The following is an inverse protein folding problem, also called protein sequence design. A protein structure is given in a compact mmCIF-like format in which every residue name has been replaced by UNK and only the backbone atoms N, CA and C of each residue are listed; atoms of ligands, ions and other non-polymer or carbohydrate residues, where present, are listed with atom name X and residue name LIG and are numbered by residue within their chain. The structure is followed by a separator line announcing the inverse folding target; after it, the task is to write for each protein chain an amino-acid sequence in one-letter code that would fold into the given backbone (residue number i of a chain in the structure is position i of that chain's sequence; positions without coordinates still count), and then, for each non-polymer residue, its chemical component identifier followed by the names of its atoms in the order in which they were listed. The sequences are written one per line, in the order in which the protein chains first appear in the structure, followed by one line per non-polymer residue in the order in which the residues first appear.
data_IF_505132418733
#
_entry.id   IF_505132418733
#
_cell.length_a   1.000
_cell.length_b   1.000
_cell.length_c   1.000
_cell.angle_alpha   90.00
_cell.angle_beta   90.00
_cell.angle_gamma   90.00
#
_symmetry.space_group_name_H-M   'P 1'
#
loop_
_entity.id
_entity.type
_entity.pdbx_description
1 polymer ?
#
# COMPACT_ATOMS: atom_id res chain seq x y z
N UNK A 1 9.91 13.11 -4.76
CA UNK A 1 9.67 11.87 -4.42
C UNK A 1 8.44 11.12 -5.28
N UNK A 2 9.02 9.62 -5.29
CA UNK A 2 8.61 8.76 -6.53
C UNK A 2 8.08 7.23 -5.54
N UNK A 3 6.98 7.18 -5.39
CA UNK A 3 6.38 5.76 -4.99
C UNK A 3 5.91 4.53 -6.14
N UNK A 4 6.60 3.67 -6.25
CA UNK A 4 5.87 2.52 -6.84
C UNK A 4 5.74 1.13 -6.33
N UNK A 5 4.50 0.55 -6.81
CA UNK A 5 4.21 -0.74 -6.46
C UNK A 5 4.44 -1.54 -7.43
N UNK A 6 4.80 -2.99 -7.86
CA UNK A 6 4.34 -3.90 -8.74
C UNK A 6 3.87 -5.14 -7.57
N UNK A 7 2.54 -5.65 -8.08
CA UNK A 7 1.78 -7.00 -7.45
C UNK A 7 1.37 -7.64 -8.54
N UNK A 8 1.77 -8.76 -8.10
CA UNK A 8 0.92 -9.79 -8.83
C UNK A 8 0.50 -10.80 -7.43
N UNK A 9 -1.00 -10.58 -7.19
CA UNK A 9 -1.43 -11.38 -6.21
C UNK A 9 -2.13 -12.34 -6.71
N UNK A 10 -2.45 -12.84 -8.19
CA UNK A 10 -3.06 -13.75 -8.76
C UNK A 10 -2.36 -14.81 -9.95
N UNK A 11 -1.24 -14.74 -9.92
CA UNK A 11 -0.47 -15.09 -11.01
C UNK A 11 -0.24 -16.60 -10.65
N UNK A 12 -0.64 -17.11 -9.83
CA UNK A 12 -0.27 -18.66 -8.92
C UNK A 12 -1.42 -19.59 -8.20
N UNK A 13 -1.08 -21.01 -8.11
CA UNK A 13 -0.12 -21.91 -9.13
C UNK A 13 -1.58 -21.76 -10.10
N UNK A 14 -1.23 -21.84 -12.17
CA UNK A 14 -1.99 -21.62 -12.80
C UNK A 14 -2.29 -23.11 -13.25
N UNK A 15 -1.41 -24.28 -13.61
CA UNK A 15 -1.59 -25.47 -13.82
C UNK A 15 -0.74 -26.43 -13.19
N UNK A 16 -0.65 -27.83 -13.04
CA UNK A 16 -0.11 -28.58 -13.18
C UNK A 16 1.31 -28.51 -12.81
N UNK A 17 2.48 -28.65 -11.79
CA UNK A 17 4.05 -28.58 -12.94
C UNK A 17 4.36 -26.76 -12.35
N UNK A 18 3.34 -26.10 -12.42
CA UNK A 18 3.34 -24.08 -12.34
C UNK A 18 3.63 -23.82 -11.12
N UNK A 19 4.75 -22.95 -10.67
CA UNK A 19 5.14 -23.05 -9.48
C UNK A 19 4.63 -21.15 -9.22
N UNK A 20 4.09 -21.44 -8.38
CA UNK A 20 3.36 -19.85 -8.02
C UNK A 20 4.77 -19.03 -7.57
N UNK A 21 4.71 -17.44 -8.62
CA UNK A 21 5.34 -15.83 -8.45
C UNK A 21 4.75 -15.25 -7.79
N UNK A 22 3.60 -15.57 -7.25
CA UNK A 22 2.45 -14.19 -6.23
C UNK A 22 3.92 -13.26 -5.55
N UNK A 23 3.73 -11.81 -5.52
CA UNK A 23 4.30 -11.48 -4.79
C UNK A 23 3.87 -9.69 -4.65
N UNK A 24 4.32 -9.17 -3.84
CA UNK A 24 3.84 -7.42 -3.78
C UNK A 24 5.29 -7.00 -3.21
N UNK A 25 6.04 -6.25 -4.03
CA UNK A 25 6.83 -5.50 -4.09
C UNK A 25 6.29 -3.68 -4.09
N UNK A 26 7.34 -2.56 -3.02
CA UNK A 26 7.08 -1.28 -2.95
C UNK A 26 8.16 -0.73 -3.11
N UNK A 27 8.81 0.24 -3.48
CA UNK A 27 9.83 1.44 -3.90
C UNK A 27 9.05 2.48 -3.44
N UNK A 28 9.83 3.48 -2.74
CA UNK A 28 9.84 5.11 -2.57
C UNK A 28 11.40 5.53 -2.47
N UNK A 29 11.44 6.62 -3.36
CA UNK A 29 12.52 6.86 -3.84
C UNK A 29 12.21 8.49 -2.88
N UNK A 30 13.26 8.93 -1.86
CA UNK A 30 12.69 10.18 -1.66
C UNK A 30 14.31 11.00 -1.99
N UNK A 31 14.58 12.09 -1.65
CA UNK A 31 15.42 13.12 -2.08
C UNK A 31 16.87 12.93 -1.20
N UNK A 32 17.16 11.94 -0.02
CA UNK A 32 18.22 11.69 0.64
C UNK A 32 18.11 10.42 0.96
N UNK A 33 17.22 9.59 0.21
CA UNK A 33 17.49 8.57 0.51
C UNK A 33 16.23 7.62 -0.30
N UNK A 34 16.18 5.77 0.02
CA UNK A 34 15.49 5.24 -0.54
C UNK A 34 15.22 4.26 0.52
N UNK A 35 13.63 3.65 0.51
CA UNK A 35 12.95 2.62 1.09
C UNK A 35 12.12 1.41 0.21
N UNK A 36 12.76 -0.06 0.19
CA UNK A 36 12.07 -0.82 -1.04
C UNK A 36 11.84 -2.12 0.55
N UNK A 37 11.12 -2.82 0.03
CA UNK A 37 10.29 -3.88 0.66
C UNK A 37 9.46 -4.96 -0.06
N UNK A 38 8.69 -5.62 0.83
CA UNK A 38 7.90 -6.46 0.04
C UNK A 38 6.40 -6.68 0.99
N UNK A 39 5.69 -6.82 1.01
CA UNK A 39 4.23 -7.23 2.04
C UNK A 39 4.47 -9.13 1.54
N UNK A 40 4.39 -9.79 2.39
CA UNK A 40 4.93 -11.21 2.73
C UNK A 40 2.79 -12.39 2.47
N UNK A 41 2.64 -11.65 1.25
CA UNK A 41 1.22 -12.21 0.92
C UNK A 41 1.10 -12.99 -0.34
N UNK A 42 0.28 -14.39 -0.78
CA UNK A 42 -0.50 -14.66 0.50
C UNK A 42 0.11 -15.97 1.40
N UNK A 43 1.59 -16.41 1.35
CA UNK A 43 2.22 -17.13 2.28
C UNK A 43 2.35 -17.17 3.41
N UNK A 44 1.70 -15.74 4.03
CA UNK A 44 1.89 -15.83 5.12
C UNK A 44 3.01 -15.63 5.86
N UNK A 45 4.79 -14.54 5.40
CA UNK A 45 5.77 -14.93 5.54
C UNK A 45 5.70 -13.19 6.14
N UNK A 46 6.76 -12.45 6.69
CA UNK A 46 7.20 -11.31 7.25
C UNK A 46 6.95 -10.58 6.11
N UNK A 47 6.66 -9.17 5.94
CA UNK A 47 7.11 -8.45 5.04
C UNK A 47 8.50 -7.79 5.08
N UNK A 48 9.46 -7.54 4.44
CA UNK A 48 11.11 -6.74 4.35
C UNK A 48 10.14 -5.32 4.38
N UNK A 49 11.43 -4.58 4.81
CA UNK A 49 12.41 -3.40 4.58
C UNK A 49 13.18 -3.18 4.39
N UNK A 50 14.05 -2.62 3.35
CA UNK A 50 15.35 -2.33 3.41
C UNK A 50 15.27 -1.07 2.89
N UNK A 51 16.45 0.46 3.74
CA UNK A 51 16.73 1.16 3.14
C UNK A 51 18.08 1.65 3.21
N UNK A 52 17.97 2.93 2.92
CA UNK A 52 19.24 3.83 2.96
C UNK A 52 19.36 5.08 2.52
N UNK A 53 19.54 6.28 3.48
CA UNK A 53 19.74 7.56 3.52
C UNK A 53 20.96 7.93 3.58
N UNK A 54 21.23 9.12 3.21
CA UNK A 54 22.55 10.09 3.45
C UNK A 54 22.54 10.46 4.84
N UNK A 55 21.25 11.15 5.21
CA UNK A 55 21.17 11.35 6.94
C UNK A 55 21.26 10.43 8.19
N UNK A 56 20.21 9.46 7.98
CA UNK A 56 19.87 8.58 8.93
C UNK A 56 20.51 7.08 9.30
N UNK A 57 21.39 6.70 8.06
CA UNK A 57 22.33 5.64 7.37
C UNK A 57 23.70 5.69 6.86
N UNK A 58 23.79 7.25 7.10
CA UNK A 58 25.31 7.40 6.35
C UNK A 58 25.51 6.94 4.83
N UNK A 59 24.48 6.84 4.29
CA UNK A 59 24.30 6.08 3.07
C UNK A 59 24.01 4.47 2.92
N UNK A 60 24.47 4.06 4.13
CA UNK A 60 24.82 2.29 4.05
C UNK A 60 23.27 2.19 4.19
N UNK A 61 22.95 0.50 3.46
CA UNK A 61 21.47 -0.21 3.39
C UNK A 61 21.72 -0.69 4.92
N UNK A 62 20.30 -0.68 5.14
CA UNK A 62 20.10 -1.07 6.52
C UNK A 62 19.18 -1.86 6.21
N UNK A 63 18.89 -3.52 6.67
CA UNK A 63 17.62 -4.73 6.47
C UNK A 63 16.93 -5.29 7.57
N UNK A 64 16.65 -4.31 8.63
CA UNK A 64 15.98 -5.04 9.97
C UNK A 64 15.12 -6.06 9.41
N UNK A 65 14.88 -7.66 10.77
CA UNK A 65 14.29 -8.42 9.96
C UNK A 65 13.27 -8.52 11.29
N UNK A 66 12.27 -9.00 11.25
CA UNK A 66 11.46 -9.27 12.28
C UNK A 66 10.60 -10.49 12.32
N UNK A 67 10.00 -11.36 13.15
CA UNK A 67 8.99 -12.52 13.23
C UNK A 67 7.44 -12.29 12.62
N UNK A 68 7.02 -10.64 12.98
CA UNK A 68 5.63 -10.24 12.51
C UNK A 68 5.33 -10.47 11.07
N UNK A 69 4.11 -10.63 10.69
CA UNK A 69 3.52 -10.69 9.22
C UNK A 69 2.51 -9.91 8.97
N UNK A 70 2.22 -9.18 8.33
CA UNK A 70 0.85 -8.25 7.58
C UNK A 70 0.00 -8.23 8.49
N UNK A 71 -0.20 -9.85 8.06
CA UNK A 71 -1.48 -10.54 8.79
C UNK A 71 -1.34 -11.76 9.58
N UNK A 72 -1.89 -11.46 11.01
CA UNK A 72 -3.33 -10.83 11.14
C UNK A 72 -3.44 -9.32 11.60
N UNK A 73 -2.36 -8.44 11.86
CA UNK A 73 -1.85 -7.06 12.37
C UNK A 73 -2.79 -6.07 11.19
N UNK A 74 -2.94 -6.36 9.95
CA UNK A 74 -3.72 -5.33 9.16
C UNK A 74 -4.98 -5.61 9.57
N UNK A 75 -5.72 -6.53 10.56
CA UNK A 75 -6.83 -6.51 10.72
C UNK A 75 -6.77 -6.11 12.21
N UNK A 76 -6.03 -6.43 13.01
CA UNK A 76 -6.54 -6.32 14.45
C UNK A 76 -6.45 -5.10 14.51
N UNK A 77 -5.10 -3.94 13.64
CA UNK A 77 -5.36 -2.74 13.90
C UNK A 77 -6.42 -2.07 13.50
N UNK A 78 -6.71 -2.26 12.57
CA UNK A 78 -7.76 -1.22 11.61
C UNK A 78 -9.70 -1.54 12.34
N UNK A 79 -9.69 -3.05 13.20
CA UNK A 79 -10.96 -3.14 14.11
C UNK A 79 -10.11 -2.96 15.54
N UNK A 80 -9.30 -2.38 16.13
CA UNK A 80 -9.08 -1.51 17.01
C UNK A 80 -9.45 -0.50 17.32
N UNK A 81 -9.25 0.44 16.15
CA UNK A 81 -9.31 1.65 15.53
C UNK A 81 -11.06 1.91 15.22
N UNK A 82 -11.76 1.04 14.79
CA UNK A 82 -12.75 1.39 14.82
C UNK A 82 -13.37 1.03 16.50
N UNK A 83 -13.22 -0.10 17.44
CA UNK A 83 -13.69 -0.06 18.80
C UNK A 83 -13.19 1.75 19.06
N UNK A 84 -12.27 1.67 19.15
CA UNK A 84 -11.82 3.12 19.70
C UNK A 84 -13.09 4.23 19.44
N UNK A 85 -12.82 4.58 17.80
CA UNK A 85 -13.86 5.51 17.38
C UNK A 85 -15.15 5.41 18.17
N UNK A 86 -15.87 3.94 18.31
CA UNK A 86 -16.99 4.23 18.73
C UNK A 86 -17.18 4.30 20.31
N UNK A 87 -16.19 3.77 21.05
CA UNK A 87 -15.82 4.38 22.71
C UNK A 87 -15.73 5.37 22.85
N UNK A 88 -15.08 6.22 22.05
CA UNK A 88 -14.86 7.77 22.39
C UNK A 88 -15.52 9.20 21.97
N UNK A 89 -16.39 8.33 20.87
CA UNK A 89 -17.20 8.90 19.28
C UNK A 89 -16.09 10.07 18.92
N UNK A 90 -14.94 9.91 18.80
CA UNK A 90 -13.84 10.37 18.02
C UNK A 90 -14.19 10.32 16.66
N UNK A 91 -13.85 10.59 15.37
CA UNK A 91 -14.08 10.32 14.22
C UNK A 91 -13.36 9.18 13.87
N UNK A 92 -13.47 8.15 13.12
CA UNK A 92 -12.16 7.15 12.16
C UNK A 92 -11.68 7.37 11.74
N UNK A 93 -10.11 6.79 11.58
CA UNK A 93 -9.00 6.72 11.51
C UNK A 93 -9.06 6.85 9.51
N UNK A 94 -10.18 5.86 9.85
CA UNK A 94 -10.46 5.43 8.46
C UNK A 94 -11.96 5.26 7.94
N UNK A 95 -11.94 6.88 7.34
CA UNK A 95 -13.48 7.28 7.42
C UNK A 95 -13.90 6.91 5.72
N UNK A 96 -15.06 6.65 5.33
CA UNK A 96 -15.62 6.24 4.54
C UNK A 96 -15.25 7.60 3.34
N UNK A 97 -15.22 8.73 4.12
CA UNK A 97 -15.22 10.24 3.40
C UNK A 97 -13.48 10.31 2.83
N UNK A 98 -12.34 9.38 3.46
CA UNK A 98 -11.09 9.45 3.09
C UNK A 98 -11.29 8.54 1.60
N UNK A 99 -11.63 7.50 2.24
CA UNK A 99 -11.64 6.11 1.29
C UNK A 99 -12.11 6.59 -0.10
N UNK A 100 -13.34 7.52 -0.31
CA UNK A 100 -13.69 7.72 -1.43
C UNK A 100 -12.51 8.08 -2.26
N UNK A 101 -11.79 8.94 -2.31
CA UNK A 101 -10.39 9.31 -2.54
C UNK A 101 -9.98 8.72 -3.10
N UNK A 102 -9.26 7.05 -2.74
CA UNK A 102 -8.97 6.10 -3.04
C UNK A 102 -9.53 5.89 -4.12
N UNK A 103 -10.99 5.45 -4.54
CA UNK A 103 -11.81 5.34 -5.64
C UNK A 103 -11.83 6.66 -6.66
N UNK A 104 -11.49 7.50 -6.43
CA UNK A 104 -11.15 8.82 -7.55
C UNK A 104 -9.94 8.48 -8.69
N UNK A 105 -8.71 7.74 -7.58
CA UNK A 105 -8.01 7.42 -8.31
C UNK A 105 -7.91 6.34 -9.25
N UNK A 106 -8.95 5.65 -8.76
CA UNK A 106 -9.89 4.49 -9.51
C UNK A 106 -10.22 4.69 -11.09
N UNK A 107 -11.60 5.73 -10.93
CA UNK A 107 -11.97 6.29 -11.93
C UNK A 107 -10.76 7.07 -12.74
N UNK A 108 -9.78 8.23 -12.07
CA UNK A 108 -9.13 8.83 -13.36
C UNK A 108 -8.05 7.34 -13.82
N UNK A 109 -7.71 6.37 -13.52
CA UNK A 109 -6.96 5.06 -14.02
C UNK A 109 -8.23 5.00 -15.33
N UNK A 110 -9.24 4.47 -15.24
CA UNK A 110 -10.07 4.50 -16.35
C UNK A 110 -10.32 5.48 -17.48
N UNK A 111 -10.31 6.88 -16.77
CA UNK A 111 -10.32 7.57 -17.65
C UNK A 111 -9.10 7.94 -18.23
N UNK A 112 -8.13 7.91 -17.56
CA UNK A 112 -6.44 7.91 -18.49
C UNK A 112 -6.81 7.17 -19.78
N UNK A 113 -7.09 5.78 -19.23
CA UNK A 113 -7.29 4.78 -20.55
C UNK A 113 -7.34 5.23 -21.59
N UNK A 114 -8.79 5.47 -21.31
CA UNK A 114 -9.84 5.89 -22.64
C UNK A 114 -9.43 7.37 -23.34
N UNK A 115 -8.89 8.49 -22.60
CA UNK A 115 -8.30 9.22 -23.48
C UNK A 115 -7.14 9.50 -23.85
N UNK A 116 -6.46 8.40 -23.62
CA UNK A 116 -5.26 8.00 -23.14
C UNK A 116 -4.28 9.49 -23.49
N UNK A 117 -4.30 10.37 -21.80
CA UNK A 117 -3.59 11.31 -21.63
C UNK A 117 -3.38 11.17 -20.06
N UNK A 118 -2.90 11.59 -19.53
CA UNK A 118 -2.77 11.72 -17.98
C UNK A 118 -4.45 12.98 -17.49
N UNK A 119 -4.65 12.24 -16.14
CA UNK A 119 -5.67 12.72 -15.77
C UNK A 119 -5.59 13.41 -14.24
N UNK A 120 -5.76 14.55 -14.01
CA UNK A 120 -5.70 15.35 -12.58
C UNK A 120 -6.74 14.81 -12.09
N UNK A 121 -6.32 14.99 -10.49
CA UNK A 121 -7.47 13.92 -9.85
C UNK A 121 -8.78 15.34 -9.16
N UNK A 122 -7.98 16.61 -9.59
CA UNK A 122 -9.25 17.85 -9.39
C UNK A 122 -10.09 17.32 -10.67
N UNK A 123 -9.65 16.87 -11.66
CA UNK A 123 -11.19 16.43 -12.84
C UNK A 123 -12.16 15.46 -12.28
N UNK A 124 -11.10 14.84 -11.39
CA UNK A 124 -12.70 13.87 -11.05
C UNK A 124 -13.54 14.42 -9.47
N UNK A 125 -14.82 14.60 -9.93
CA UNK A 125 -15.57 15.29 -8.62
C UNK A 125 -15.66 13.54 -7.80
N UNK A 126 -15.62 14.04 -6.41
CA UNK A 126 -15.98 13.47 -5.05
C UNK A 126 -17.16 14.28 -4.21
N UNK A 127 -18.39 14.04 -4.82
CA UNK A 127 -19.06 14.09 -3.92
C UNK A 127 -19.03 14.25 -2.29
N UNK A 128 -19.08 15.12 -1.43
CA UNK A 128 -18.87 15.03 0.14
C UNK A 128 -20.19 14.44 0.36
N UNK A 129 -20.20 13.07 0.90
CA UNK A 129 -21.43 12.90 1.60
C UNK A 129 -21.97 13.71 2.99
N UNK A 130 -23.29 14.75 2.48
CA UNK A 130 -23.62 16.10 3.71
C UNK A 130 -23.50 15.02 4.94
#
# INVERSE_FOLDING_TARGET
MLAVSLEDVWSGPRQEGYLDDQHINWRVDGTKGVAKGTIGWPKGVASTLTYASTETTGGEWVSPSWDTMWFPHAFIGVMEQLQHAVKTGAPPALSVADNVKTMALVEAGYRSIDEGRTVKLSEISIKSAN
#
